data_IF_566902913306
#
_entry.id   IF_566902913306
#
_cell.length_a   1.000
_cell.length_b   1.000
_cell.length_c   1.000
_cell.angle_alpha   90.00
_cell.angle_beta   90.00
_cell.angle_gamma   90.00
#
_symmetry.space_group_name_H-M   'P 1'
#
loop_
_entity.id
_entity.type
_entity.pdbx_description
1 polymer ?
#
# COMPACT_ATOMS: atom_id res chain seq x y z
N UNK A 1 18.99 14.40 4.03
CA UNK A 1 19.12 16.23 3.41
C UNK A 1 18.63 17.17 3.75
N UNK A 2 19.11 18.24 3.93
CA UNK A 2 18.23 19.54 4.63
C UNK A 2 18.81 20.68 4.12
N UNK A 3 20.05 21.29 3.30
CA UNK A 3 20.96 22.21 2.69
C UNK A 3 20.96 21.94 1.68
N UNK A 4 21.75 22.96 0.29
CA UNK A 4 21.31 23.31 -0.88
C UNK A 4 22.43 24.67 -1.14
N UNK A 5 23.56 24.46 -1.26
CA UNK A 5 24.03 25.42 -1.67
C UNK A 5 25.32 25.47 -3.14
N UNK A 6 24.90 26.49 -3.96
CA UNK A 6 25.60 26.54 -5.28
C UNK A 6 27.08 27.27 -5.43
N UNK A 7 28.17 26.87 -5.69
CA UNK A 7 29.17 27.39 -5.89
C UNK A 7 30.19 27.56 -7.36
N UNK A 8 30.41 28.51 -8.40
CA UNK A 8 30.93 27.84 -9.12
C UNK A 8 30.90 26.97 -10.49
N UNK A 9 29.06 27.02 -10.45
CA UNK A 9 28.46 25.85 -11.12
C UNK A 9 28.01 24.75 -10.42
N UNK A 10 28.91 24.47 -9.48
CA UNK A 10 28.58 22.99 -8.51
C UNK A 10 27.69 23.14 -7.49
N UNK A 11 26.64 22.27 -7.38
CA UNK A 11 25.71 22.32 -6.49
C UNK A 11 26.37 21.27 -5.39
N UNK A 12 26.05 22.03 -4.43
CA UNK A 12 26.60 21.05 -2.99
C UNK A 12 25.55 20.48 -2.24
N UNK A 13 24.91 19.37 -1.72
CA UNK A 13 23.69 19.27 -0.45
C UNK A 13 24.79 18.48 0.50
N UNK A 14 24.38 18.77 1.64
CA UNK A 14 24.53 18.33 2.84
C UNK A 14 23.55 17.33 3.52
N UNK A 15 23.99 15.41 3.41
CA UNK A 15 23.18 14.36 3.42
C UNK A 15 23.51 14.33 5.19
N UNK A 16 22.57 14.44 6.18
CA UNK A 16 22.77 13.43 7.46
C UNK A 16 22.24 11.99 7.19
N UNK A 17 23.08 11.51 7.78
CA UNK A 17 23.34 10.15 7.60
C UNK A 17 22.50 9.61 8.56
N UNK A 18 21.51 9.73 8.78
CA UNK A 18 20.29 9.23 9.72
C UNK A 18 20.05 7.69 9.32
N UNK A 19 21.03 7.00 9.41
CA UNK A 19 20.44 5.36 9.94
C UNK A 19 19.86 5.13 11.06
N UNK A 20 18.46 4.42 10.96
CA UNK A 20 17.65 4.60 11.64
C UNK A 20 18.01 3.54 13.31
N UNK A 21 19.10 2.85 13.19
CA UNK A 21 19.81 2.19 14.60
C UNK A 21 21.77 2.62 14.43
N UNK A 22 21.66 3.53 13.93
CA UNK A 22 23.46 4.12 14.05
C UNK A 22 23.26 4.38 15.17
N UNK A 23 23.49 4.32 16.78
CA UNK A 23 24.09 5.08 17.46
C UNK A 23 25.34 5.64 17.59
N UNK A 24 25.24 7.19 17.64
CA UNK A 24 26.75 7.85 17.93
C UNK A 24 27.25 8.17 16.77
N UNK A 25 27.08 8.23 15.35
CA UNK A 25 27.62 8.73 14.47
C UNK A 25 27.66 10.06 14.17
N UNK A 26 27.34 11.50 14.76
CA UNK A 26 26.99 12.56 14.18
C UNK A 26 27.76 12.78 12.84
N UNK A 27 27.59 11.69 12.09
CA UNK A 27 28.74 12.30 10.69
C UNK A 27 27.56 13.03 9.76
N UNK A 28 27.96 13.99 9.03
CA UNK A 28 26.96 14.42 7.50
C UNK A 28 28.22 14.37 6.44
N UNK A 29 27.47 13.46 5.41
CA UNK A 29 28.71 13.47 4.09
C UNK A 29 28.11 14.13 3.36
N UNK A 30 28.88 14.86 2.41
CA UNK A 30 28.49 15.95 1.99
C UNK A 30 28.94 14.98 0.37
N UNK A 31 27.71 16.04 -0.85
CA UNK A 31 27.76 15.68 -2.15
C UNK A 31 28.23 16.99 -3.01
N UNK A 32 28.50 16.44 -4.24
CA UNK A 32 28.52 17.55 -5.14
C UNK A 32 28.09 17.13 -6.67
N UNK A 33 27.54 18.04 -7.36
CA UNK A 33 26.68 17.77 -8.65
C UNK A 33 27.32 18.93 -9.85
N UNK A 34 27.83 18.64 -10.89
CA UNK A 34 28.90 19.15 -11.51
C UNK A 34 27.50 19.06 -12.92
N UNK A 35 25.99 18.52 -12.83
CA UNK A 35 25.54 18.77 -13.88
C UNK A 35 24.04 19.11 -13.36
N UNK A 36 23.95 20.33 -12.34
CA UNK A 36 22.99 21.03 -12.24
C UNK A 36 22.16 19.81 -11.24
N UNK A 37 22.73 18.98 -10.41
CA UNK A 37 22.32 18.17 -9.84
C UNK A 37 21.07 16.49 -10.39
N UNK A 38 21.67 16.52 -10.97
CA UNK A 38 21.25 15.23 -11.95
C UNK A 38 22.48 14.28 -11.62
N UNK A 39 23.62 13.75 -11.05
CA UNK A 39 24.35 13.47 -11.07
C UNK A 39 24.98 13.99 -9.54
N UNK A 40 25.29 12.97 -8.55
CA UNK A 40 26.33 13.18 -7.29
C UNK A 40 27.13 12.29 -6.95
N UNK A 41 28.23 13.10 -6.52
CA UNK A 41 29.53 12.17 -6.01
C UNK A 41 29.89 12.65 -4.37
N UNK A 42 30.07 11.80 -3.94
CA UNK A 42 30.83 12.22 -2.30
C UNK A 42 32.01 12.87 -2.34
N UNK A 43 31.71 13.71 -1.56
CA UNK A 43 33.21 14.57 -1.65
C UNK A 43 33.36 14.88 0.11
N UNK A 44 34.98 14.72 0.16
CA UNK A 44 35.18 14.50 1.42
C UNK A 44 35.60 15.83 1.96
N UNK A 45 35.63 17.01 1.92
CA UNK A 45 35.58 17.98 2.49
C UNK A 45 34.92 19.20 0.94
N UNK A 46 33.92 19.82 1.37
CA UNK A 46 33.61 20.87 0.26
C UNK A 46 34.88 22.11 0.67
N UNK A 47 34.33 23.48 -0.13
CA UNK A 47 35.81 24.73 0.35
C UNK A 47 34.82 25.21 1.44
N UNK A 48 35.91 25.53 1.99
CA UNK A 48 35.52 26.26 3.87
C UNK A 48 33.90 27.35 3.01
N UNK A 49 34.02 28.35 2.20
CA UNK A 49 32.69 29.08 1.99
C UNK A 49 31.21 28.42 1.53
N UNK A 50 31.26 27.39 0.88
CA UNK A 50 30.32 26.38 1.00
C UNK A 50 29.76 25.38 2.44
N UNK A 51 31.06 25.34 3.38
CA UNK A 51 30.97 24.71 4.19
C UNK A 51 30.26 25.44 5.29
N UNK A 52 30.70 26.69 5.27
CA UNK A 52 29.54 27.74 6.45
C UNK A 52 28.28 27.52 5.74
N UNK A 53 28.13 28.33 4.69
CA UNK A 53 26.64 27.86 3.99
C UNK A 53 25.72 26.73 4.27
N UNK A 54 26.40 25.29 4.38
CA UNK A 54 25.80 24.46 4.55
C UNK A 54 25.64 23.91 5.81
N UNK A 55 26.57 24.36 6.90
CA UNK A 55 26.11 24.58 8.06
C UNK A 55 25.37 25.22 8.87
N UNK A 56 25.05 27.00 8.25
CA UNK A 56 23.99 27.76 8.48
C UNK A 56 22.66 26.86 9.00
N UNK A 57 22.36 27.32 10.02
CA UNK A 57 20.54 27.17 10.41
C UNK A 57 19.78 27.50 9.21
N UNK A 58 19.00 26.66 8.94
CA UNK A 58 17.83 27.01 7.88
C UNK A 58 17.22 28.06 8.29
N UNK A 59 16.99 29.20 7.59
CA UNK A 59 16.86 30.50 8.05
C UNK A 59 15.28 30.03 7.52
N UNK A 60 14.42 31.34 7.71
CA UNK A 60 12.95 31.45 7.27
C UNK A 60 13.05 31.08 5.99
N UNK A 61 11.95 30.05 4.99
CA UNK A 61 12.47 30.24 3.72
C UNK A 61 11.83 31.19 3.06
N UNK A 62 13.39 32.03 2.31
CA UNK A 62 13.05 33.00 1.59
C UNK A 62 12.75 32.69 0.03
N UNK A 63 12.22 33.51 -0.51
CA UNK A 63 11.97 33.39 -1.94
C UNK A 63 13.47 33.32 -2.68
N UNK A 64 13.94 32.63 -3.46
CA UNK A 64 15.15 32.50 -4.60
C UNK A 64 14.49 33.17 -6.00
N UNK A 65 14.93 34.05 -6.49
CA UNK A 65 15.35 34.46 -7.63
C UNK A 65 15.87 34.24 -8.84
N UNK A 66 15.61 33.79 -10.04
CA UNK A 66 16.63 34.18 -11.19
C UNK A 66 17.16 35.59 -11.16
N UNK A 67 18.45 36.09 -11.54
CA UNK A 67 19.32 36.74 -11.49
C UNK A 67 18.88 37.20 -12.89
N UNK A 68 19.07 37.20 -13.65
CA UNK A 68 18.73 37.60 -14.90
C UNK A 68 17.16 37.82 -15.14
N UNK A 69 16.07 36.94 -15.09
CA UNK A 69 14.69 36.84 -14.76
C UNK A 69 14.39 37.79 -13.31
N UNK A 70 14.89 39.04 -13.34
CA UNK A 70 14.29 39.18 -11.78
C UNK A 70 13.02 39.03 -10.73
N UNK A 71 11.59 38.90 -12.00
CA UNK A 71 10.53 38.78 -12.22
C UNK A 71 10.24 37.28 -11.72
N UNK A 72 11.18 36.16 -12.18
CA UNK A 72 10.81 34.58 -11.95
C UNK A 72 11.07 34.39 -10.22
N UNK A 73 10.35 34.17 -9.73
CA UNK A 73 10.63 33.50 -8.36
C UNK A 73 10.34 32.66 -7.81
N UNK A 74 10.73 31.52 -7.01
CA UNK A 74 10.70 30.29 -6.37
C UNK A 74 10.78 30.43 -4.89
N UNK A 75 9.44 29.98 -4.66
CA UNK A 75 9.60 29.12 -2.61
C UNK A 75 9.21 27.62 -2.54
N UNK A 76 9.52 27.66 -1.05
CA UNK A 76 8.63 26.29 -0.81
C UNK A 76 8.01 27.03 0.69
N UNK A 77 6.80 26.41 0.82
CA UNK A 77 5.78 26.89 1.69
C UNK A 77 5.59 25.98 3.50
N UNK A 78 6.30 25.51 3.31
CA UNK A 78 6.75 23.67 4.28
C UNK A 78 5.24 23.27 4.27
N UNK A 79 4.98 23.22 2.61
CA UNK A 79 3.67 22.23 2.05
C UNK A 79 4.42 21.32 1.34
N UNK A 80 4.02 20.18 0.81
CA UNK A 80 4.12 19.48 -0.26
C UNK A 80 4.48 20.03 -1.31
N UNK A 81 5.37 20.90 -1.63
CA UNK A 81 5.01 21.72 -3.47
C UNK A 81 6.05 22.46 -3.20
N UNK A 82 6.18 23.28 -4.64
CA UNK A 82 7.15 23.91 -4.95
C UNK A 82 6.32 25.18 -5.60
N UNK A 83 6.61 26.52 -4.73
CA UNK A 83 5.53 27.49 -6.17
C UNK A 83 6.97 28.42 -6.99
N UNK A 84 6.10 29.00 -7.59
CA UNK A 84 6.75 29.73 -8.88
C UNK A 84 5.80 30.80 -8.95
N UNK A 85 6.77 32.33 -9.00
CA UNK A 85 6.06 33.56 -8.81
C UNK A 85 6.50 34.15 -10.66
N UNK A 86 5.74 34.57 -11.22
CA UNK A 86 6.03 35.45 -12.33
C UNK A 86 6.29 36.48 -12.77
N UNK A 87 5.67 37.22 -11.65
CA UNK A 87 5.48 38.67 -11.01
C UNK A 87 6.99 39.27 -9.62
N UNK A 88 7.90 38.88 -9.77
CA UNK A 88 8.90 39.21 -8.55
C UNK A 88 7.91 39.05 -7.16
N UNK A 89 7.61 37.52 -6.97
CA UNK A 89 7.17 37.45 -5.48
C UNK A 89 5.63 37.80 -5.21
N UNK A 90 4.74 38.48 -6.34
CA UNK A 90 3.58 38.76 -5.50
C UNK A 90 2.84 38.20 -5.52
N UNK A 91 2.20 37.64 -6.74
CA UNK A 91 1.54 36.38 -6.47
C UNK A 91 2.41 34.93 -6.78
N UNK A 92 1.40 33.56 -6.35
CA UNK A 92 2.36 32.67 -6.10
C UNK A 92 1.43 31.14 -6.84
N UNK A 93 1.87 30.58 -7.72
CA UNK A 93 1.18 29.56 -8.09
C UNK A 93 1.96 28.14 -8.08
N UNK A 94 0.88 26.99 -7.87
CA UNK A 94 1.91 25.70 -7.47
C UNK A 94 2.87 25.31 -8.79
N UNK A 95 4.00 25.32 -8.92
CA UNK A 95 4.93 24.52 -9.96
C UNK A 95 5.07 23.24 -9.48
N UNK A 96 5.65 22.42 -8.78
CA UNK A 96 5.86 21.31 -8.53
C UNK A 96 4.75 20.69 -7.80
N UNK A 97 3.91 19.67 -7.47
CA UNK A 97 3.23 19.42 -6.39
C UNK A 97 3.65 17.73 -6.35
N UNK A 98 3.59 16.76 -5.07
CA UNK A 98 3.23 15.43 -5.38
C UNK A 98 1.85 15.10 -6.08
N UNK A 99 1.53 14.20 -7.04
CA UNK A 99 0.59 14.01 -7.62
C UNK A 99 -0.72 13.49 -6.82
N UNK A 100 -2.09 14.20 -7.00
CA UNK A 100 -3.44 13.86 -5.88
C UNK A 100 -3.17 12.24 -5.79
N UNK A 101 -3.14 11.76 -4.25
CA UNK A 101 -3.54 10.50 -3.68
C UNK A 101 -1.97 9.50 -3.80
N UNK A 102 -0.95 10.15 -4.49
CA UNK A 102 0.23 9.69 -4.15
C UNK A 102 1.14 9.59 -3.21
N UNK A 103 0.83 10.55 -2.17
CA UNK A 103 1.08 10.38 -0.76
C UNK A 103 0.74 9.67 0.16
N UNK A 104 -0.44 8.60 0.57
CA UNK A 104 -0.78 7.41 0.73
C UNK A 104 0.38 6.05 0.01
N UNK A 105 0.37 5.95 -1.33
CA UNK A 105 1.21 4.71 -1.86
C UNK A 105 2.66 5.34 -1.49
N UNK A 106 3.20 6.45 -1.52
CA UNK A 106 4.40 6.62 -1.03
C UNK A 106 4.85 6.02 0.59
N UNK A 107 3.69 6.37 1.47
CA UNK A 107 3.65 6.01 3.02
C UNK A 107 3.54 4.27 2.81
N UNK A 108 2.95 3.71 2.04
CA UNK A 108 2.68 2.04 2.30
C UNK A 108 3.89 1.42 2.00
N UNK A 109 4.83 2.00 1.20
CA UNK A 109 6.11 1.29 0.97
C UNK A 109 7.30 1.63 1.80
N UNK A 110 6.83 1.95 3.58
CA UNK A 110 8.04 2.60 4.31
C UNK A 110 7.13 1.36 5.96
N UNK A 111 7.99 0.71 6.22
CA UNK A 111 7.77 0.10 7.54
C UNK A 111 8.62 1.01 8.80
N UNK A 112 8.44 2.37 8.58
CA UNK A 112 9.32 3.00 9.61
C UNK A 112 9.04 4.64 9.27
N UNK A 113 9.96 5.76 9.53
CA UNK A 113 9.61 6.78 9.22
C UNK A 113 9.33 7.25 7.94
N UNK A 114 8.13 7.31 7.38
CA UNK A 114 7.80 7.61 6.29
C UNK A 114 8.17 8.41 5.09
N UNK A 115 8.14 8.48 3.95
CA UNK A 115 8.81 9.62 3.01
C UNK A 115 8.53 11.26 3.66
N UNK A 116 9.73 11.83 3.48
CA UNK A 116 9.78 13.18 3.65
C UNK A 116 9.83 13.65 2.27
N UNK A 117 8.20 14.24 2.38
CA UNK A 117 7.44 14.73 1.42
C UNK A 117 7.59 16.25 0.95
N UNK A 118 7.94 16.67 2.18
CA UNK A 118 8.18 18.68 2.44
C UNK A 118 9.62 18.60 2.21
N UNK A 119 9.91 19.98 0.99
CA UNK A 119 11.29 20.18 0.79
C UNK A 119 11.68 20.96 2.10
N UNK A 120 12.87 21.07 1.92
CA UNK A 120 14.00 21.46 2.96
C UNK A 120 14.54 23.17 2.72
N UNK A 121 14.76 22.82 1.38
CA UNK A 121 15.63 24.28 0.64
C UNK A 121 15.87 23.86 -0.70
N UNK A 122 15.94 25.50 -1.09
CA UNK A 122 15.86 25.58 -2.85
C UNK A 122 17.08 26.28 -3.05
N UNK A 123 17.49 25.97 -4.54
CA UNK A 123 18.44 27.02 -5.04
C UNK A 123 18.38 26.68 -6.64
N UNK A 124 18.94 27.97 -7.43
CA UNK A 124 18.69 28.36 -8.60
C UNK A 124 20.29 28.38 -9.47
N UNK A 125 20.08 27.70 -10.31
CA UNK A 125 21.69 27.84 -10.89
C UNK A 125 21.33 27.97 -12.28
N UNK A 126 22.41 29.02 -12.60
CA UNK A 126 22.13 29.70 -14.41
C UNK A 126 23.40 28.91 -14.71
N UNK A 127 22.31 28.69 -16.21
CA UNK A 127 23.36 27.88 -17.48
C UNK A 127 23.47 28.38 -18.92
N UNK A 128 24.17 28.17 -19.98
CA UNK A 128 24.22 28.47 -20.94
C UNK A 128 22.75 28.58 -21.81
N UNK A 129 22.09 27.17 -21.53
CA UNK A 129 20.56 26.89 -21.70
C UNK A 129 19.50 27.33 -20.82
N UNK A 130 19.71 27.85 -19.98
CA UNK A 130 19.02 28.52 -18.93
C UNK A 130 19.19 28.28 -17.71
N UNK A 131 17.87 28.12 -16.83
CA UNK A 131 18.06 27.76 -15.15
C UNK A 131 17.76 26.52 -15.21
N UNK A 132 18.00 26.48 -13.63
CA UNK A 132 17.84 25.14 -13.28
C UNK A 132 17.18 25.24 -11.69
N UNK A 133 15.77 24.89 -11.27
CA UNK A 133 15.58 24.63 -9.92
C UNK A 133 15.93 23.77 -9.26
N UNK A 134 17.12 23.63 -8.32
CA UNK A 134 17.46 22.16 -7.06
C UNK A 134 16.65 22.49 -5.97
N UNK A 135 16.20 21.57 -5.50
CA UNK A 135 15.14 21.33 -4.22
C UNK A 135 15.52 20.26 -3.76
N UNK A 136 15.61 20.22 -2.36
CA UNK A 136 16.47 18.96 -1.15
C UNK A 136 15.34 18.41 -0.87
N UNK A 137 14.55 17.26 -0.74
CA UNK A 137 14.19 16.48 -0.42
C UNK A 137 13.88 15.65 1.09
N UNK A 138 14.67 16.24 1.95
CA UNK A 138 15.09 14.74 3.15
C UNK A 138 15.91 13.39 2.46
N UNK A 139 14.85 12.50 3.08
CA UNK A 139 15.15 11.05 2.59
C UNK A 139 15.02 10.90 1.27
N UNK A 140 14.09 11.87 0.09
CA UNK A 140 13.74 11.54 -1.21
C UNK A 140 14.61 11.73 -2.55
N UNK A 141 15.96 12.37 -1.83
CA UNK A 141 16.89 12.70 -3.09
C UNK A 141 16.61 14.10 -3.15
N UNK A 142 17.22 14.12 -4.73
CA UNK A 142 16.41 15.85 -4.76
C UNK A 142 15.78 16.32 -6.15
N UNK A 143 14.93 17.62 -6.06
CA UNK A 143 13.78 17.58 -6.90
C UNK A 143 14.83 18.71 -7.87
N UNK A 144 14.90 18.36 -9.11
CA UNK A 144 15.35 19.25 -10.14
C UNK A 144 14.67 19.86 -11.22
N UNK A 145 13.73 20.90 -11.74
CA UNK A 145 13.67 21.68 -12.38
C UNK A 145 14.35 21.77 -13.83
N UNK A 146 14.47 21.12 -14.94
CA UNK A 146 15.35 21.55 -16.09
C UNK A 146 14.75 22.88 -16.84
N UNK A 147 15.54 23.49 -18.08
CA UNK A 147 14.89 24.86 -18.52
C UNK A 147 14.24 24.20 -19.39
N UNK A 148 13.59 23.04 -19.87
CA UNK A 148 12.26 22.88 -20.14
C UNK A 148 11.20 23.00 -19.56
N UNK A 149 11.25 23.31 -17.97
CA UNK A 149 10.08 23.49 -17.35
C UNK A 149 9.62 22.05 -16.59
N UNK A 150 10.46 20.95 -16.82
CA UNK A 150 9.85 19.25 -16.38
C UNK A 150 10.61 19.09 -15.40
N UNK A 151 9.99 18.66 -14.25
CA UNK A 151 10.38 18.53 -12.53
C UNK A 151 11.24 16.98 -12.88
N UNK A 152 12.29 16.53 -12.28
CA UNK A 152 12.55 15.52 -12.22
C UNK A 152 13.27 14.93 -10.62
N UNK A 153 13.27 13.86 -10.24
CA UNK A 153 13.91 12.94 -9.20
C UNK A 153 15.23 12.43 -9.13
N UNK A 154 16.10 12.75 -8.43
CA UNK A 154 17.16 12.09 -8.13
C UNK A 154 17.52 11.70 -7.26
N UNK A 155 18.39 10.85 -6.92
CA UNK A 155 19.07 10.07 -5.89
C UNK A 155 20.07 11.08 -5.32
N UNK A 156 20.49 10.74 -3.91
CA UNK A 156 21.72 11.34 -3.43
C UNK A 156 22.14 10.65 -2.37
N UNK A 157 23.22 9.86 -2.57
CA UNK A 157 23.96 8.69 -1.74
C UNK A 157 22.53 7.66 -1.63
N UNK A 158 22.35 7.19 -0.34
CA UNK A 158 21.26 6.82 0.23
C UNK A 158 19.96 6.88 -0.33
N UNK A 159 19.77 8.02 -0.51
CA UNK A 159 18.35 8.98 -0.16
C UNK A 159 17.73 8.85 -1.60
N UNK A 160 16.92 7.69 -2.02
CA UNK A 160 16.44 7.61 -3.51
C UNK A 160 15.19 8.29 -3.68
N UNK A 161 14.07 8.48 -4.66
CA UNK A 161 13.11 9.35 -4.67
C UNK A 161 12.26 8.22 -4.46
N UNK A 162 11.21 7.92 -3.41
CA UNK A 162 10.37 6.64 -3.96
C UNK A 162 9.33 7.10 -4.71
N UNK A 163 9.00 5.84 -5.82
CA UNK A 163 8.41 5.81 -6.56
C UNK A 163 6.58 6.33 -6.50
N UNK A 164 6.18 6.92 -7.53
CA UNK A 164 4.84 7.39 -7.19
C UNK A 164 3.92 6.48 -7.69
N UNK A 165 4.24 5.44 -7.84
CA UNK A 165 3.17 3.78 -8.49
C UNK A 165 4.05 3.00 -8.87
N UNK A 166 3.51 1.35 -8.70
CA UNK A 166 4.72 0.46 -8.79
C UNK A 166 4.78 0.30 -9.96
N UNK A 167 5.77 -0.39 -10.57
CA UNK A 167 6.36 -0.70 -12.13
C UNK A 167 5.58 -1.95 -12.24
N UNK A 168 5.29 -2.68 -11.49
CA UNK A 168 4.83 -4.20 -12.12
C UNK A 168 3.75 -4.31 -11.05
N UNK A 169 2.88 -5.75 -11.39
CA UNK A 169 2.13 -6.14 -11.08
C UNK A 169 2.49 -6.93 -9.47
N UNK A 170 3.61 -7.38 -9.47
CA UNK A 170 4.58 -8.11 -8.53
C UNK A 170 3.94 -6.84 -7.29
N UNK A 171 4.83 -5.77 -7.57
CA UNK A 171 5.19 -4.91 -7.21
C UNK A 171 4.28 -4.06 -6.06
N UNK A 172 3.01 -3.68 -7.47
CA UNK A 172 1.56 -3.28 -6.24
C UNK A 172 1.39 -4.33 -5.41
N UNK A 173 1.04 -6.03 -5.91
CA UNK A 173 0.63 -6.72 -4.85
C UNK A 173 1.33 -6.86 -3.41
N UNK A 174 3.28 -6.42 -3.49
CA UNK A 174 3.81 -6.14 -2.57
C UNK A 174 3.18 -5.34 -1.82
N UNK A 175 3.11 -4.10 -1.97
CA UNK A 175 3.17 -2.86 -1.68
C UNK A 175 1.11 -2.63 -0.74
N UNK A 176 0.49 -3.52 -1.59
CA UNK A 176 -1.10 -4.10 -0.68
C UNK A 176 -1.58 -5.10 -0.21
N UNK A 177 -0.48 -5.30 0.54
CA UNK A 177 -0.42 -7.05 1.72
C UNK A 177 -1.94 -6.86 2.48
N UNK A 178 -1.95 -5.65 2.83
CA UNK A 178 -3.31 -5.62 3.76
C UNK A 178 -4.44 -5.72 2.82
N UNK A 179 -4.64 -5.24 1.79
CA UNK A 179 -5.49 -5.15 1.07
C UNK A 179 -5.79 -6.66 0.69
N UNK A 180 -4.95 -7.15 0.38
CA UNK A 180 -5.01 -8.83 -0.35
C UNK A 180 -5.24 -9.76 0.89
N UNK A 181 -4.88 -9.38 1.66
CA UNK A 181 -5.06 -10.52 2.79
C UNK A 181 -6.85 -10.18 3.45
N UNK A 182 -7.11 -8.97 3.41
CA UNK A 182 -8.03 -8.75 3.46
C UNK A 182 -9.54 -9.10 2.40
N UNK A 183 -9.19 -8.93 1.58
CA UNK A 183 -9.95 -9.36 0.04
C UNK A 183 -10.25 -10.74 0.12
N UNK A 184 -8.52 -11.47 0.36
CA UNK A 184 -8.77 -13.07 1.19
C UNK A 184 -9.38 -13.64 1.88
N UNK A 185 -9.81 -12.53 2.91
CA UNK A 185 -11.09 -12.77 4.26
C UNK A 185 -12.15 -12.70 4.30
N UNK A 186 -12.37 -11.51 2.96
CA UNK A 186 -13.60 -11.10 2.15
C UNK A 186 -14.40 -11.89 1.98
N UNK A 187 -13.71 -12.54 0.66
CA UNK A 187 -14.02 -13.79 -0.26
C UNK A 187 -14.08 -14.91 0.10
N UNK A 188 -13.28 -15.50 1.44
CA UNK A 188 -13.28 -16.59 2.19
C UNK A 188 -15.15 -16.31 2.96
N UNK A 189 -15.39 -15.38 3.69
CA UNK A 189 -16.61 -15.13 4.39
C UNK A 189 -17.45 -15.15 3.24
N UNK A 190 -17.72 -14.53 2.58
CA UNK A 190 -18.78 -14.66 1.34
C UNK A 190 -18.80 -15.74 0.83
N UNK A 191 -17.56 -17.00 0.45
CA UNK A 191 -17.74 -18.75 0.15
C UNK A 191 -18.65 -18.98 0.88
N UNK A 192 -18.53 -18.98 2.12
CA UNK A 192 -19.00 -19.34 4.03
C UNK A 192 -20.39 -19.11 3.89
N UNK A 193 -20.66 -17.88 3.90
CA UNK A 193 -22.20 -17.10 3.58
C UNK A 193 -22.90 -18.00 2.48
N UNK A 194 -22.54 -18.39 1.32
CA UNK A 194 -23.03 -19.29 0.18
C UNK A 194 -23.38 -20.44 0.41
N UNK A 195 -22.41 -20.93 1.12
CA UNK A 195 -22.43 -22.58 1.42
C UNK A 195 -23.15 -22.92 2.58
N UNK A 196 -23.13 -21.92 3.45
CA UNK A 196 -24.35 -21.58 4.46
C UNK A 196 -25.91 -21.92 4.06
N UNK A 197 -25.93 -20.45 3.05
CA UNK A 197 -27.12 -20.41 2.26
C UNK A 197 -27.62 -21.82 1.49
N UNK A 198 -26.83 -22.19 0.47
CA UNK A 198 -26.94 -23.99 0.09
C UNK A 198 -27.16 -24.95 0.93
N UNK A 199 -26.43 -25.29 2.22
CA UNK A 199 -26.89 -25.77 3.42
C UNK A 199 -28.31 -25.85 3.41
N UNK A 200 -28.69 -24.60 4.04
CA UNK A 200 -29.95 -24.25 4.41
C UNK A 200 -31.22 -24.59 3.33
N UNK A 201 -31.12 -24.27 2.18
CA UNK A 201 -31.96 -24.92 0.75
C UNK A 201 -32.26 -26.41 0.90
N UNK A 202 -30.70 -26.87 0.90
CA UNK A 202 -30.89 -28.57 1.25
C UNK A 202 -31.75 -29.25 2.69
N UNK A 203 -31.21 -28.14 3.67
CA UNK A 203 -32.12 -28.86 4.88
C UNK A 203 -33.40 -29.02 4.75
N UNK A 204 -34.12 -27.63 4.34
CA UNK A 204 -35.44 -27.36 4.36
C UNK A 204 -35.86 -28.54 3.87
N UNK A 205 -35.71 -29.19 2.49
CA UNK A 205 -35.69 -30.34 1.73
C UNK A 205 -35.68 -31.85 2.61
N UNK A 206 -35.11 -31.70 3.26
CA UNK A 206 -33.86 -33.03 4.32
C UNK A 206 -35.39 -34.02 5.16
N UNK A 207 -35.34 -35.06 5.32
CA UNK A 207 -36.23 -36.00 6.47
C UNK A 207 -35.28 -35.59 7.28
N UNK A 208 -36.15 -36.06 8.61
CA UNK A 208 -35.93 -35.48 10.25
C UNK A 208 -34.90 -36.16 10.27
N UNK A 209 -34.17 -37.30 10.22
CA UNK A 209 -32.84 -37.79 10.58
C UNK A 209 -32.16 -37.56 10.06
N UNK A 210 -32.27 -36.55 8.86
CA UNK A 210 -31.16 -36.00 7.76
C UNK A 210 -30.99 -34.69 8.49
N UNK A 211 -31.74 -34.19 8.74
CA UNK A 211 -31.65 -32.52 9.38
C UNK A 211 -30.87 -32.82 10.46
N UNK A 212 -30.93 -33.75 11.67
CA UNK A 212 -29.52 -33.92 12.87
C UNK A 212 -28.43 -33.87 12.12
N UNK A 213 -27.77 -34.15 11.22
CA UNK A 213 -26.40 -34.35 10.64
C UNK A 213 -25.88 -33.11 10.00
N UNK A 214 -26.52 -32.17 9.52
CA UNK A 214 -26.76 -31.14 9.14
C UNK A 214 -26.37 -29.96 9.71
N UNK A 215 -27.22 -29.73 10.60
CA UNK A 215 -27.29 -29.36 11.87
C UNK A 215 -25.64 -29.26 13.09
N UNK A 216 -25.08 -30.74 13.07
CA UNK A 216 -23.88 -30.74 13.66
C UNK A 216 -22.64 -29.97 12.80
N UNK A 217 -22.76 -30.32 11.74
CA UNK A 217 -21.69 -29.74 10.31
C UNK A 217 -21.73 -28.57 10.25
N UNK A 218 -23.40 -27.80 10.49
CA UNK A 218 -23.05 -26.52 10.42
C UNK A 218 -22.44 -25.57 11.92
N UNK A 219 -22.80 -26.24 12.78
CA UNK A 219 -22.24 -25.82 14.56
C UNK A 219 -20.80 -25.93 14.45
N UNK A 220 -20.22 -27.49 13.92
CA UNK A 220 -18.77 -26.91 13.85
C UNK A 220 -17.89 -26.27 12.80
N UNK A 221 -18.77 -25.60 11.64
CA UNK A 221 -18.46 -24.58 11.22
C UNK A 221 -18.85 -23.26 11.47
N UNK A 222 -19.54 -22.99 12.10
CA UNK A 222 -19.44 -21.63 13.12
C UNK A 222 -18.74 -21.45 13.69
N UNK A 223 -18.65 -22.43 14.26
CA UNK A 223 -17.33 -22.60 14.85
C UNK A 223 -15.91 -22.06 14.18
N UNK A 224 -15.73 -22.42 13.36
CA UNK A 224 -14.36 -21.71 12.28
C UNK A 224 -14.86 -21.03 11.99
N UNK A 225 -15.98 -20.45 11.71
CA UNK A 225 -15.87 -18.40 11.40
C UNK A 225 -15.22 -17.99 12.29
N UNK A 226 -15.49 -18.39 13.49
CA UNK A 226 -15.38 -17.13 14.36
C UNK A 226 -13.65 -17.40 14.66
N UNK A 227 -13.23 -18.49 15.00
CA UNK A 227 -11.57 -18.87 15.11
C UNK A 227 -10.56 -17.66 13.79
N UNK A 228 -11.48 -17.88 12.78
CA UNK A 228 -10.41 -17.76 11.69
C UNK A 228 -10.43 -15.56 11.84
N UNK A 229 -11.05 -14.89 12.23
CA UNK A 229 -11.18 -13.70 12.08
C UNK A 229 -11.07 -13.26 13.37
N UNK A 230 -11.12 -13.91 14.48
CA UNK A 230 -10.01 -13.50 15.94
C UNK A 230 -8.55 -13.86 15.63
N UNK A 231 -8.36 -14.66 14.92
CA UNK A 231 -6.90 -15.26 15.08
C UNK A 231 -6.06 -13.98 13.78
N UNK A 232 -6.93 -13.47 12.78
CA UNK A 232 -6.53 -12.40 11.58
C UNK A 232 -6.73 -11.33 12.73
N UNK A 233 -7.37 -11.12 13.41
CA UNK A 233 -7.48 -9.39 14.41
C UNK A 233 -6.26 -9.86 15.25
N UNK A 234 -5.72 -11.14 15.94
CA UNK A 234 -4.82 -11.01 16.70
C UNK A 234 -3.46 -11.22 16.04
N UNK A 235 -3.01 -11.44 14.52
CA UNK A 235 -1.62 -10.99 13.83
C UNK A 235 -1.98 -9.71 13.85
N UNK A 236 -2.96 -9.32 13.31
CA UNK A 236 -2.87 -7.76 12.86
C UNK A 236 -2.70 -6.56 13.86
N UNK A 237 -2.99 -6.96 15.04
CA UNK A 237 -2.65 -6.76 16.15
C UNK A 237 -1.57 -6.33 16.92
N UNK A 238 -0.56 -7.13 16.61
CA UNK A 238 0.76 -7.36 17.23
C UNK A 238 1.91 -6.81 16.34
N UNK A 239 2.03 -5.22 15.95
CA UNK A 239 3.65 -4.52 15.72
C UNK A 239 3.75 -3.64 16.40
N UNK A 240 2.73 -2.88 17.30
CA UNK A 240 3.24 -1.91 17.75
C UNK A 240 3.02 -1.51 19.62
N UNK A 241 3.46 -2.81 19.99
CA UNK A 241 3.68 -2.38 21.17
C UNK A 241 5.06 -2.11 21.89
N UNK A 242 5.36 -1.15 21.62
CA UNK A 242 6.93 -1.15 21.88
C UNK A 242 8.22 -1.85 22.80
N UNK A 243 7.23 -2.15 24.15
CA UNK A 243 8.04 -2.61 25.32
C UNK A 243 8.10 -3.82 25.07
N UNK A 244 7.52 -4.27 24.44
CA UNK A 244 8.02 -6.05 23.84
C UNK A 244 8.99 -6.47 23.12
N UNK A 245 9.11 -6.04 21.95
CA UNK A 245 10.17 -6.08 21.00
C UNK A 245 11.65 -6.49 21.54
N UNK A 246 11.93 -6.18 22.59
CA UNK A 246 12.86 -7.23 23.46
C UNK A 246 12.83 -8.38 23.91
N UNK A 247 11.70 -8.95 24.73
CA UNK A 247 11.45 -10.08 25.24
C UNK A 247 10.51 -10.74 24.10
N UNK A 248 10.32 -10.24 23.36
CA UNK A 248 9.64 -10.65 21.67
C UNK A 248 10.46 -11.45 21.25
N UNK A 249 11.23 -10.51 20.65
CA UNK A 249 12.53 -11.06 20.20
C UNK A 249 13.16 -12.25 20.73
N UNK A 250 13.79 -12.50 21.77
CA UNK A 250 14.18 -13.66 22.32
C UNK A 250 13.62 -14.53 22.42
N UNK A 251 11.73 -14.81 22.99
CA UNK A 251 10.55 -15.61 22.76
C UNK A 251 10.38 -16.43 21.34
N UNK A 252 10.34 -15.54 20.62
CA UNK A 252 9.34 -15.80 19.31
C UNK A 252 10.93 -16.09 18.29
N UNK A 253 12.34 -15.99 18.52
CA UNK A 253 13.49 -16.50 18.01
C UNK A 253 13.33 -18.39 18.25
N UNK A 254 13.19 -18.22 19.08
CA UNK A 254 13.33 -19.50 20.10
C UNK A 254 11.97 -20.44 19.59
N UNK A 255 10.79 -19.76 19.73
CA UNK A 255 9.73 -20.42 19.75
C UNK A 255 9.25 -20.36 18.15
N UNK A 256 10.07 -19.21 17.48
CA UNK A 256 9.81 -19.27 15.26
C UNK A 256 9.21 -20.53 14.91
N UNK A 257 9.51 -22.02 15.11
CA UNK A 257 8.97 -22.92 14.29
C UNK A 257 7.79 -23.79 14.98
N UNK A 258 8.11 -23.41 16.18
CA UNK A 258 6.68 -24.12 16.76
C UNK A 258 5.43 -23.24 16.90
N UNK A 259 5.05 -21.63 16.88
CA UNK A 259 4.26 -20.64 16.63
C UNK A 259 4.17 -21.03 15.34
N UNK A 260 5.18 -21.10 13.82
CA UNK A 260 4.59 -21.30 12.70
C UNK A 260 3.55 -22.41 12.09
N UNK A 261 4.07 -23.52 12.99
CA UNK A 261 3.96 -25.32 12.74
C UNK A 261 2.33 -24.84 13.56
N UNK A 262 2.17 -24.12 14.01
CA UNK A 262 0.85 -24.09 15.10
C UNK A 262 0.05 -22.94 14.22
N UNK A 263 0.65 -21.94 13.51
CA UNK A 263 -0.05 -21.04 13.10
C UNK A 263 -0.14 -21.77 11.70
N UNK A 264 0.10 -23.03 11.27
CA UNK A 264 -0.08 -23.34 9.72
C UNK A 264 -1.44 -24.54 10.20
N UNK A 265 -0.93 -25.10 11.42
CA UNK A 265 -2.21 -26.14 11.72
C UNK A 265 -3.58 -25.38 12.08
N UNK A 266 -3.70 -24.20 12.85
CA UNK A 266 -4.92 -23.50 13.10
C UNK A 266 -5.50 -22.89 11.93
N UNK A 267 -4.85 -22.33 10.69
CA UNK A 267 -5.66 -22.29 9.21
C UNK A 267 -6.16 -23.30 8.66
N UNK A 268 -5.20 -24.46 8.74
CA UNK A 268 -5.89 -25.75 7.69
C UNK A 268 -6.75 -26.16 9.06
N UNK A 269 -7.11 -26.20 9.64
CA UNK A 269 -8.05 -27.23 10.43
C UNK A 269 -10.06 -26.53 10.03
N UNK A 270 -9.72 -25.33 9.74
CA UNK A 270 -11.17 -24.54 9.44
C UNK A 270 -11.40 -25.57 7.70
N UNK A 271 -10.02 -24.94 7.03
CA UNK A 271 -10.50 -25.83 5.66
C UNK A 271 -10.69 -26.65 5.54
N UNK A 272 -10.13 -27.93 6.26
CA UNK A 272 -10.47 -29.60 6.41
C UNK A 272 -11.98 -29.81 7.19
N UNK A 273 -12.51 -28.55 7.92
CA UNK A 273 -13.38 -29.37 8.85
C UNK A 273 -14.46 -28.42 7.17
N UNK A 274 -14.60 -27.30 6.63
CA UNK A 274 -15.25 -27.56 5.69
C UNK A 274 -15.65 -28.08 4.61
N UNK A 275 -14.48 -28.50 4.00
CA UNK A 275 -14.34 -29.75 3.33
C UNK A 275 -14.99 -30.92 3.39
N UNK A 276 -15.12 -31.51 4.18
CA UNK A 276 -15.60 -32.86 5.21
C UNK A 276 -17.11 -32.20 5.35
N UNK A 277 -17.61 -31.31 5.66
CA UNK A 277 -18.71 -30.58 5.46
C UNK A 277 -19.55 -30.68 4.82
N UNK A 278 -19.04 -30.24 3.14
CA UNK A 278 -19.52 -29.96 2.24
C UNK A 278 -19.35 -31.53 1.73
N UNK A 279 -18.77 -32.42 1.49
CA UNK A 279 -18.65 -33.86 1.41
C UNK A 279 -19.38 -34.53 2.22
N UNK A 280 -20.08 -34.03 3.33
CA UNK A 280 -21.27 -34.67 4.33
C UNK A 280 -22.47 -34.52 3.33
N UNK A 281 -23.05 -33.22 3.21
CA UNK A 281 -24.05 -32.21 2.68
C UNK A 281 -24.25 -32.85 0.94
N UNK A 282 -23.02 -33.16 0.60
CA UNK A 282 -23.16 -33.65 -0.82
C UNK A 282 -23.79 -35.45 -0.83
N UNK A 283 -22.75 -35.87 -0.31
CA UNK A 283 -23.48 -37.14 0.41
C UNK A 283 -25.11 -37.79 0.54
N UNK A 284 -25.43 -36.68 1.44
CA UNK A 284 -26.65 -36.93 2.21
C UNK A 284 -27.76 -36.19 1.31
N UNK A 285 -27.04 -35.46 0.20
CA UNK A 285 -28.11 -34.94 -0.84
C UNK A 285 -29.03 -35.46 -1.89
N UNK A 286 -30.20 -35.41 -2.19
CA UNK A 286 -31.34 -35.89 -2.44
C UNK A 286 -30.97 -35.98 -4.04
N UNK A 287 -30.06 -35.29 -4.90
CA UNK A 287 -29.40 -35.20 -6.04
C UNK A 287 -28.36 -34.47 -5.88
N UNK A 288 -27.26 -35.06 -6.10
CA UNK A 288 -25.79 -35.41 -6.00
C UNK A 288 -25.33 -33.98 -7.22
N UNK A 289 -25.87 -33.97 -8.18
CA UNK A 289 -25.31 -33.37 -9.29
C UNK A 289 -25.94 -32.00 -8.73
N UNK A 290 -26.89 -31.50 -7.82
CA UNK A 290 -26.93 -29.96 -7.39
C UNK A 290 -26.61 -29.72 -6.50
N UNK A 291 -26.56 -30.67 -5.57
CA UNK A 291 -25.29 -29.93 -4.27
C UNK A 291 -23.77 -29.71 -4.92
N UNK A 292 -23.56 -30.69 -5.98
CA UNK A 292 -21.89 -29.95 -6.46
C UNK A 292 -22.04 -29.01 -7.45
N UNK A 293 -23.60 -28.54 -7.63
CA UNK A 293 -23.08 -27.25 -8.37
C UNK A 293 -23.34 -26.44 -7.51
N UNK A 294 -24.40 -26.41 -6.60
CA UNK A 294 -23.89 -25.03 -5.33
C UNK A 294 -22.68 -25.25 -5.09
N UNK A 295 -21.53 -26.09 -4.61
CA UNK A 295 -20.48 -25.85 -4.08
C UNK A 295 -19.71 -24.99 -5.21
N UNK A 296 -19.96 -25.77 -6.80
CA UNK A 296 -18.99 -25.02 -7.90
C UNK A 296 -19.46 -23.47 -7.74
N UNK A 297 -20.48 -23.03 -7.85
CA UNK A 297 -21.19 -21.83 -7.83
C UNK A 297 -20.30 -20.45 -6.55
N UNK A 298 -20.58 -21.34 -5.63
CA UNK A 298 -19.69 -21.11 -4.18
C UNK A 298 -18.47 -20.28 -4.34
N UNK A 299 -17.91 -21.51 -5.05
CA UNK A 299 -16.17 -21.38 -5.42
C UNK A 299 -16.21 -20.33 -6.18
N UNK A 300 -17.05 -20.55 -7.28
CA UNK A 300 -16.49 -19.32 -8.53
C UNK A 300 -17.07 -18.45 -8.25
N UNK A 301 -17.93 -17.97 -7.40
CA UNK A 301 -18.48 -16.66 -7.40
C UNK A 301 -17.38 -15.70 -5.74
N UNK A 302 -16.84 -16.65 -5.12
CA UNK A 302 -15.78 -16.29 -4.19
C UNK A 302 -14.62 -16.01 -4.93
N UNK A 303 -14.19 -16.61 -5.60
CA UNK A 303 -13.14 -16.28 -6.77
C UNK A 303 -13.37 -15.15 -7.45
N UNK A 304 -14.10 -14.84 -8.52
CA UNK A 304 -14.84 -13.24 -8.58
C UNK A 304 -14.55 -12.32 -7.85
N UNK A 305 -15.37 -12.98 -6.80
CA UNK A 305 -15.62 -11.36 -5.62
C UNK A 305 -13.83 -10.95 -5.56
N UNK A 306 -12.95 -12.29 -5.07
CA UNK A 306 -11.65 -11.63 -4.64
C UNK A 306 -10.79 -10.94 -5.75
N UNK A 307 -11.09 -11.13 -7.32
CA UNK A 307 -10.38 -10.80 -8.43
C UNK A 307 -11.16 -8.89 -8.31
N UNK A 308 -12.33 -9.18 -8.41
CA UNK A 308 -13.18 -8.25 -8.46
C UNK A 308 -13.12 -7.09 -7.15
N UNK A 309 -12.57 -6.89 -6.30
CA UNK A 309 -12.55 -6.16 -5.18
C UNK A 309 -11.10 -6.06 -5.15
N UNK A 310 -10.06 -6.75 -5.23
CA UNK A 310 -8.70 -6.83 -5.51
C UNK A 310 -8.28 -5.63 -6.71
N UNK A 311 -8.94 -5.74 -8.04
CA UNK A 311 -8.51 -5.45 -9.37
C UNK A 311 -8.45 -3.64 -9.21
N UNK A 312 -9.09 -2.93 -8.56
CA UNK A 312 -9.46 -1.12 -8.18
C UNK A 312 -8.14 -0.70 -7.40
N UNK A 313 -7.58 -2.24 -6.51
CA UNK A 313 -6.66 -1.52 -5.71
C UNK A 313 -5.15 -1.61 -6.75
N UNK A 314 -4.95 -2.98 -7.62
CA UNK A 314 -4.10 -3.00 -8.48
C UNK A 314 -4.12 -1.81 -8.71
N UNK A 315 -5.14 -1.10 -9.35
CA UNK A 315 -5.32 -0.11 -10.86
C UNK A 315 -4.90 1.07 -10.03
N UNK A 316 -4.97 0.80 -8.86
CA UNK A 316 -4.75 2.89 -7.76
C UNK A 316 -3.01 2.70 -7.88
N UNK A 317 -2.54 1.22 -7.22
CA UNK A 317 -1.28 0.85 -6.90
C UNK A 317 -0.34 1.42 -8.53
N UNK A 318 -0.42 0.62 -9.46
CA UNK A 318 -0.22 1.39 -11.21
C UNK A 318 -0.54 2.64 -11.23
N UNK A 319 -0.83 3.31 -10.85
CA UNK A 319 -1.35 4.66 -11.30
C UNK A 319 -2.10 5.11 -12.12
N UNK A 320 -3.31 4.17 -11.94
CA UNK A 320 -4.40 3.82 -13.28
C UNK A 320 -5.45 5.00 -12.66
N UNK A 321 -5.49 4.68 -11.30
CA UNK A 321 -6.51 5.32 -10.27
C UNK A 321 -6.17 6.16 -9.57
N UNK A 322 -6.21 7.40 -9.64
CA UNK A 322 -4.87 8.47 -8.65
C UNK A 322 -5.62 8.54 -7.04
N UNK A 323 -6.37 8.23 -6.75
CA UNK A 323 -7.04 7.93 -5.33
C UNK A 323 -7.52 7.43 -4.65
N UNK A 324 -6.76 6.70 -3.63
CA UNK A 324 -7.11 5.63 -2.97
C UNK A 324 -8.35 5.28 -2.46
N UNK A 325 -8.86 6.17 -2.32
CA UNK A 325 -10.92 6.20 -1.71
C UNK A 325 -11.78 5.91 -3.00
N UNK A 326 -11.14 5.98 -3.82
CA UNK A 326 -12.12 6.09 -5.20
C UNK A 326 -11.81 4.64 -5.22
N UNK A 327 -10.77 4.22 -5.48
CA UNK A 327 -10.78 2.22 -5.39
C UNK A 327 -11.27 1.48 -4.54
N UNK A 328 -11.62 2.48 -3.51
CA UNK A 328 -11.76 1.24 -2.60
C UNK A 328 -13.56 1.79 -2.70
N UNK A 329 -13.88 2.60 -2.81
CA UNK A 329 -15.67 3.05 -3.54
C UNK A 329 -15.87 1.91 -4.54
N UNK A 330 -15.06 1.78 -5.46
CA UNK A 330 -15.37 0.70 -6.70
C UNK A 330 -14.99 -0.58 -5.96
N UNK A 331 -14.11 -0.88 -5.17
CA UNK A 331 -13.82 -2.36 -5.07
C UNK A 331 -15.39 -2.78 -3.89
N UNK A 332 -15.96 -1.73 -3.19
CA UNK A 332 -16.94 -2.23 -2.61
C UNK A 332 -18.60 -2.12 -3.31
N UNK A 333 -18.86 -1.26 -4.11
CA UNK A 333 -20.08 -1.39 -5.35
C UNK A 333 -19.88 -2.91 -6.22
N UNK A 334 -18.84 -3.20 -6.83
CA UNK A 334 -17.95 -4.27 -7.41
C UNK A 334 -18.34 -5.46 -6.56
N UNK A 335 -17.89 -5.66 -5.29
CA UNK A 335 -18.44 -6.70 -4.58
C UNK A 335 -19.93 -6.86 -4.35
N UNK A 336 -20.59 -5.71 -3.74
CA UNK A 336 -21.73 -5.98 -3.72
C UNK A 336 -22.38 -6.32 -4.63
N UNK A 337 -22.57 -6.18 -5.68
CA UNK A 337 -23.09 -6.39 -6.86
C UNK A 337 -22.44 -7.90 -7.24
N UNK A 338 -21.24 -8.70 -7.65
CA UNK A 338 -21.28 -10.34 -7.01
C UNK A 338 -21.65 -11.20 -6.07
N UNK A 339 -22.10 -10.31 -4.61
CA UNK A 339 -22.97 -10.99 -3.97
C UNK A 339 -24.29 -11.30 -4.28
N UNK A 340 -24.66 -10.20 -4.36
CA UNK A 340 -25.88 -9.97 -4.66
C UNK A 340 -26.04 -11.55 -6.20
N UNK A 341 -25.77 -11.41 -6.90
CA UNK A 341 -25.47 -11.92 -8.57
C UNK A 341 -25.31 -13.66 -7.79
N UNK A 342 -25.00 -13.81 -7.08
CA UNK A 342 -24.44 -14.96 -6.59
C UNK A 342 -25.36 -15.31 -5.60
N UNK A 343 -25.82 -14.18 -4.32
CA UNK A 343 -27.01 -15.02 -3.83
C UNK A 343 -28.53 -15.24 -4.55
N UNK A 344 -28.63 -14.29 -5.93
CA UNK A 344 -29.60 -14.71 -6.46
C UNK A 344 -29.68 -16.20 -7.31
N UNK A 345 -28.69 -16.50 -7.78
CA UNK A 345 -28.15 -17.33 -8.48
C UNK A 345 -28.22 -18.72 -7.55
N UNK A 346 -28.29 -18.66 -6.66
CA UNK A 346 -28.30 -19.78 -5.49
C UNK A 346 -30.26 -19.78 -5.88
N UNK A 347 -30.72 -18.77 -4.95
CA UNK A 347 -31.92 -19.06 -5.05
C UNK A 347 -32.50 -19.29 -6.32
N UNK A 348 -32.58 -18.97 -7.51
CA UNK A 348 -32.91 -19.77 -8.03
C UNK A 348 -32.54 -21.10 -8.43
N UNK A 349 -31.23 -21.40 -8.33
CA UNK A 349 -30.96 -23.14 -8.22
C UNK A 349 -31.76 -23.61 -6.93
N UNK A 350 -31.96 -22.91 -5.63
CA UNK A 350 -33.03 -23.41 -4.85
C UNK A 350 -34.24 -24.00 -5.24
N UNK A 351 -34.88 -23.02 -6.39
CA UNK A 351 -36.14 -22.41 -7.01
C UNK A 351 -36.63 -23.86 -7.66
N UNK A 352 -35.58 -23.92 -8.84
CA UNK A 352 -35.64 -25.54 -9.34
C UNK A 352 -35.58 -27.05 -9.30
N UNK A 353 -34.84 -26.47 -7.76
CA UNK A 353 -34.66 -28.06 -7.26
C UNK A 353 -35.98 -28.40 -6.24
N UNK A 354 -37.18 -27.36 -6.53
CA UNK A 354 -38.21 -27.83 -5.77
C UNK A 354 -39.56 -28.31 -7.03
N UNK A 355 -39.60 -28.31 -7.81
CA UNK A 355 -40.19 -28.48 -8.88
C UNK A 355 -40.26 -30.00 -8.37
N UNK A 356 -41.55 -31.08 -8.28
CA UNK A 356 -41.24 -32.28 -8.37
C UNK A 356 -41.15 -32.67 -9.92
N UNK A 357 -40.27 -33.67 -9.85
CA UNK A 357 -39.95 -34.13 -11.42
C UNK A 357 -41.70 -35.54 -11.53
N UNK A 358 -42.21 -34.34 -12.19
CA UNK A 358 -43.61 -35.36 -12.82
C UNK A 358 -42.86 -36.31 -13.38
N UNK A 359 -43.23 -37.29 -13.16
CA UNK A 359 -43.01 -39.18 -13.52
C UNK A 359 -43.68 -39.01 -14.64
#
# INVERSE_FOLDING_TARGET
MKKISVSKNIVYVRASQDCNNCQTIEGFVYYASHDNGQTWEEVTSPTNEVLQILKQKQNKQSPVCILVETKVCYRITYKEQVEISNDGGVTWQSDWQIPAGRKDYMQMLFVGPGPTIIPFDIQVTESAIGHFVVVAMGNQGVLVKSPDGNWNRYAVGLAVPTPYQAANFREATDVLSSELYSTILIAFCSFLLLSFWAWVTIYIKSDKMLRKKILTSCLVFLFSIVILPSYYIFLSSSPNIGWLESLHYYIISHFRYIIAGARIIINILPFISFWVTWLMVIRISLNKDLGLLTLLLSVVFSVILYFCILLPFQLWALGTISVYETALVISWLVGIIVVLIALISEFRIAVLAIRPISK
#
